data_IF_795676550297
#
_entry.id   IF_795676550297
#
_cell.length_a   1.000
_cell.length_b   1.000
_cell.length_c   1.000
_cell.angle_alpha   90.00
_cell.angle_beta   90.00
_cell.angle_gamma   90.00
#
_symmetry.space_group_name_H-M   'P 1'
#
loop_
_entity.id
_entity.type
_entity.pdbx_description
1 polymer ?
#
# COMPACT_ATOMS: atom_id res chain seq x y z
N UNK A 1 -24.63 3.30 0.63
CA UNK A 1 -23.22 2.81 0.97
C UNK A 1 -22.35 2.57 0.27
N UNK A 2 -21.17 3.11 0.22
CA UNK A 2 -19.98 2.32 -0.94
C UNK A 2 -19.63 1.18 -0.19
N UNK A 3 -19.82 0.19 -1.05
CA UNK A 3 -19.11 -1.01 -0.80
C UNK A 3 -17.52 -1.20 -0.85
N UNK A 4 -16.49 -0.96 -0.18
CA UNK A 4 -14.89 -1.51 -0.52
C UNK A 4 -14.75 -2.96 -0.11
N UNK A 5 -13.87 -3.03 -1.35
CA UNK A 5 -13.43 -4.51 -0.88
C UNK A 5 -11.82 -4.64 -0.45
N UNK A 6 -11.33 -3.24 -0.60
CA UNK A 6 -10.45 -3.15 0.33
C UNK A 6 -9.92 -2.17 0.76
N UNK A 7 -9.12 -1.62 1.76
CA UNK A 7 -9.22 0.20 2.18
C UNK A 7 -7.69 0.01 3.06
N UNK A 8 -7.50 0.93 2.59
CA UNK A 8 -6.07 1.56 3.23
C UNK A 8 -6.06 2.55 3.77
N UNK A 9 -5.12 3.04 5.01
CA UNK A 9 -5.41 4.49 5.60
C UNK A 9 -4.28 4.95 6.01
N UNK A 10 -3.37 6.24 5.30
CA UNK A 10 -1.86 6.37 5.68
C UNK A 10 -1.34 5.14 6.06
N UNK A 11 -0.89 3.76 5.24
CA UNK A 11 0.22 3.90 5.18
C UNK A 11 1.65 3.88 4.93
N UNK A 12 2.43 3.79 5.54
CA UNK A 12 3.89 4.19 5.37
C UNK A 12 4.93 2.83 5.54
N UNK A 13 5.67 2.77 5.11
CA UNK A 13 6.88 1.62 5.01
C UNK A 13 8.10 2.54 5.22
N UNK A 14 9.03 2.42 6.56
CA UNK A 14 10.41 2.77 6.47
C UNK A 14 11.58 1.56 6.58
N UNK A 15 12.26 1.34 5.75
CA UNK A 15 13.32 -0.20 5.41
C UNK A 15 14.63 0.29 6.25
N UNK A 16 15.38 -0.51 7.18
CA UNK A 16 16.81 -0.36 7.95
C UNK A 16 17.33 0.30 6.73
N UNK A 17 18.55 1.42 6.90
CA UNK A 17 18.18 1.98 8.13
C UNK A 17 17.35 3.15 8.72
N UNK A 18 17.20 3.31 7.80
CA UNK A 18 16.34 4.59 8.00
C UNK A 18 15.02 5.42 6.70
N UNK A 19 15.22 4.29 5.47
CA UNK A 19 14.60 4.78 4.34
C UNK A 19 13.62 4.81 4.27
N UNK A 20 12.16 5.78 4.05
CA UNK A 20 11.51 5.77 3.85
C UNK A 20 11.14 5.52 2.53
N UNK A 21 10.00 4.41 2.16
CA UNK A 21 9.78 4.00 0.74
C UNK A 21 8.26 3.69 0.34
N UNK A 22 7.24 4.28 1.79
CA UNK A 22 5.74 4.48 1.19
C UNK A 22 5.68 5.94 2.16
N UNK A 23 4.70 6.60 2.07
CA UNK A 23 4.32 7.45 2.62
C UNK A 23 2.79 7.94 2.41
N UNK A 24 1.88 8.38 3.63
CA UNK A 24 0.65 8.52 3.52
C UNK A 24 -0.08 7.90 2.83
N UNK A 25 -0.08 6.59 2.31
CA UNK A 25 -0.63 6.52 1.13
C UNK A 25 -2.28 5.49 1.74
N UNK A 26 -3.34 6.21 0.93
CA UNK A 26 -4.57 6.36 1.44
C UNK A 26 -5.69 5.57 0.19
N UNK A 27 -6.04 4.52 0.05
CA UNK A 27 -6.20 3.90 -0.78
C UNK A 27 -7.59 2.97 -0.94
N UNK A 28 -8.90 3.16 -1.81
CA UNK A 28 -10.09 2.61 -1.40
C UNK A 28 -10.30 1.40 -3.19
N UNK A 29 -10.76 0.25 -3.36
CA UNK A 29 -10.76 -0.27 -4.03
C UNK A 29 -12.30 -0.93 -4.23
N UNK A 30 -13.15 -0.42 -5.31
CA UNK A 30 -14.48 -1.01 -5.62
C UNK A 30 -14.39 -2.49 -6.10
N UNK A 31 -15.52 -3.06 -6.13
CA UNK A 31 -15.76 -4.27 -6.40
C UNK A 31 -15.34 -4.62 -8.35
N UNK A 32 -14.96 -4.84 -8.53
CA UNK A 32 -14.57 -5.33 -9.85
C UNK A 32 -13.44 -4.46 -10.70
N UNK A 33 -12.85 -3.58 -9.64
CA UNK A 33 -12.00 -2.23 -9.93
C UNK A 33 -10.52 -3.27 -11.07
N UNK A 34 -10.26 -2.70 -12.05
CA UNK A 34 -9.29 -3.34 -12.40
C UNK A 34 -8.00 -2.42 -12.50
N UNK A 35 -6.90 -2.48 -11.44
CA UNK A 35 -5.56 -1.43 -11.24
C UNK A 35 -4.14 -1.85 -11.05
N UNK A 36 -3.85 -1.14 -12.34
CA UNK A 36 -1.87 -1.02 -12.45
C UNK A 36 -1.02 -0.52 -11.59
N UNK A 37 -0.20 -0.52 -11.03
CA UNK A 37 0.61 -0.06 -9.93
C UNK A 37 1.88 0.19 -10.95
N UNK A 38 1.90 1.71 -11.03
CA UNK A 38 2.84 1.67 -12.16
C UNK A 38 3.91 2.85 -11.14
N UNK A 39 5.35 2.85 -11.84
CA UNK A 39 6.34 3.63 -11.02
C UNK A 39 8.14 3.22 -10.95
N UNK A 40 9.07 4.08 -11.38
CA UNK A 40 10.00 3.58 -11.41
C UNK A 40 10.88 2.79 -10.48
N UNK A 41 12.00 1.64 -10.71
CA UNK A 41 12.21 0.79 -9.81
C UNK A 41 12.73 1.45 -7.74
N UNK A 42 12.26 0.77 -7.52
CA UNK A 42 12.66 1.68 -6.02
C UNK A 42 11.29 2.24 -5.50
N UNK A 43 10.44 2.60 -6.42
CA UNK A 43 9.31 3.15 -5.98
C UNK A 43 8.19 2.88 -4.90
N UNK A 44 8.48 1.78 -4.29
CA UNK A 44 7.60 1.24 -3.38
C UNK A 44 6.25 0.26 -3.89
N UNK A 45 6.47 -0.31 -5.52
CA UNK A 45 4.99 -0.84 -5.89
C UNK A 45 5.03 -2.67 -5.54
N UNK A 46 6.68 -2.97 -5.12
CA UNK A 46 5.99 -4.82 -4.93
C UNK A 46 5.97 -4.70 -3.35
N UNK A 47 6.35 -3.38 -2.71
CA UNK A 47 6.22 -3.40 -1.25
C UNK A 47 4.85 -2.96 -0.78
N UNK A 48 4.11 -1.88 -1.82
CA UNK A 48 3.02 -1.43 -1.34
C UNK A 48 1.82 -3.17 -1.91
N UNK A 49 2.03 -3.96 -2.84
CA UNK A 49 1.94 -5.51 -3.40
C UNK A 49 1.45 -6.34 -2.09
N UNK A 50 2.83 -6.32 -1.26
CA UNK A 50 3.27 -6.85 -0.43
C UNK A 50 2.46 -6.52 0.85
N UNK A 51 2.12 -5.44 1.06
CA UNK A 51 1.27 -4.99 2.18
C UNK A 51 -0.13 -5.43 1.82
N UNK A 52 -0.59 -5.03 0.86
CA UNK A 52 -1.93 -5.62 0.01
C UNK A 52 -2.25 -6.78 0.65
N UNK A 53 -1.03 -7.28 0.53
CA UNK A 53 -1.29 -9.13 0.30
C UNK A 53 -1.17 -9.80 1.77
N UNK A 54 -1.30 -9.26 2.66
CA UNK A 54 -0.83 -9.33 4.17
C UNK A 54 0.78 -9.94 4.68
N UNK A 55 1.45 -9.70 3.89
CA UNK A 55 3.08 -10.38 3.70
C UNK A 55 3.79 -9.99 4.42
N UNK A 56 3.62 -8.00 4.03
CA UNK A 56 4.38 -7.15 5.03
C UNK A 56 3.51 -6.38 5.86
N UNK A 57 3.76 -6.97 6.92
CA UNK A 57 2.42 -6.24 8.05
C UNK A 57 3.31 -5.31 8.82
N UNK A 58 4.83 -4.50 9.05
CA UNK A 58 5.56 -3.75 9.42
C UNK A 58 5.44 -2.11 9.13
N UNK A 59 3.96 -1.52 9.21
CA UNK A 59 4.01 -0.98 8.61
C UNK A 59 3.64 0.20 9.74
N UNK A 60 3.25 1.96 9.02
CA UNK A 60 2.90 3.00 9.41
C UNK A 60 1.57 3.00 8.78
N UNK A 61 0.18 3.03 9.66
CA UNK A 61 -1.32 3.20 9.60
C UNK A 61 -2.04 2.09 9.02
N UNK A 62 -2.74 1.51 8.76
CA UNK A 62 -3.60 0.38 8.45
C UNK A 62 -3.65 -0.21 7.22
N UNK A 63 -3.64 -1.38 6.87
CA UNK A 63 -3.57 -1.97 6.03
C UNK A 63 -4.82 -3.18 5.99
#
# INVERSE_FOLDING_TARGET
MAQYIYTMNRVGKIVPPKKKILEDISLSFFPGAKIGVLGLNGSGKSTLLRIMAGIDTEIEGEA
#
